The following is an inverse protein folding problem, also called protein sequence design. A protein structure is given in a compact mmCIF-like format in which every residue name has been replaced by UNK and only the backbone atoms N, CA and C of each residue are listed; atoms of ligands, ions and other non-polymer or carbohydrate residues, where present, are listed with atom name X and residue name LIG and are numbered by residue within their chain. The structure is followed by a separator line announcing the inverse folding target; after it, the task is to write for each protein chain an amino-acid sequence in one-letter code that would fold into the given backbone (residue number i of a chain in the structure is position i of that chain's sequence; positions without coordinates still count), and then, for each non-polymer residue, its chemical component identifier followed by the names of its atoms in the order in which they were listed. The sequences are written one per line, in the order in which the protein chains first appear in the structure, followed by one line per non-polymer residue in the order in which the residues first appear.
data_IF_223800035222
#
_entry.id   IF_223800035222
#
_cell.length_a   1.000
_cell.length_b   1.000
_cell.length_c   1.000
_cell.angle_alpha   90.00
_cell.angle_beta   90.00
_cell.angle_gamma   90.00
#
_symmetry.space_group_name_H-M   'P 1'
#
loop_
_entity.id
_entity.type
_entity.pdbx_description
1 polymer ?
#
# COMPACT_ATOMS: atom_id res chain seq x y z
N UNK A 1 11.89 8.66 9.24
CA UNK A 1 11.67 6.95 8.94
C UNK A 1 10.36 7.03 10.00
N UNK A 2 9.42 7.51 10.73
CA UNK A 2 8.68 6.97 12.00
C UNK A 2 7.40 7.01 10.73
N UNK A 3 7.00 8.13 9.83
CA UNK A 3 6.08 8.18 9.49
C UNK A 3 5.25 7.08 8.38
N UNK A 4 6.28 6.24 8.35
CA UNK A 4 6.38 5.61 7.12
C UNK A 4 6.32 4.25 7.52
N UNK A 5 6.31 3.91 8.75
CA UNK A 5 6.41 2.21 10.09
C UNK A 5 4.85 1.98 10.19
N UNK A 6 3.94 2.78 10.14
CA UNK A 6 2.24 2.93 9.87
C UNK A 6 2.20 1.59 8.31
N UNK A 7 2.31 2.78 7.17
CA UNK A 7 1.56 2.14 5.93
C UNK A 7 2.75 0.96 5.48
N UNK A 8 4.01 0.76 6.11
CA UNK A 8 4.51 -0.73 5.85
C UNK A 8 4.31 -2.21 6.53
N UNK A 9 3.82 -1.30 7.99
CA UNK A 9 3.32 -2.42 8.26
C UNK A 9 2.01 -3.42 8.41
N UNK A 10 0.86 -2.05 7.56
CA UNK A 10 -0.01 -1.96 7.19
C UNK A 10 0.27 -3.29 5.68
N UNK A 11 1.16 -2.75 5.21
CA UNK A 11 1.22 -3.24 3.48
C UNK A 11 1.78 -4.87 3.79
N UNK A 12 3.07 -5.01 4.87
CA UNK A 12 3.20 -6.41 4.99
C UNK A 12 1.87 -7.39 5.70
N UNK A 13 0.96 -6.86 6.51
CA UNK A 13 -0.18 -7.47 7.15
C UNK A 13 -0.85 -8.22 5.97
N UNK A 14 -1.26 -7.13 5.23
CA UNK A 14 -2.27 -7.10 4.29
C UNK A 14 -1.55 -8.19 2.85
N UNK A 15 -0.20 -7.92 3.10
CA UNK A 15 0.41 -8.90 1.86
C UNK A 15 0.46 -10.32 2.47
N UNK A 16 0.46 -10.70 3.50
CA UNK A 16 0.86 -11.92 4.29
C UNK A 16 -0.68 -12.90 3.75
N UNK A 17 -1.98 -11.97 4.44
CA UNK A 17 -3.17 -12.17 4.03
C UNK A 17 -3.61 -12.54 2.64
N UNK A 18 -3.38 -11.44 1.88
CA UNK A 18 -3.52 -11.69 0.23
C UNK A 18 -3.10 -12.98 0.07
N UNK A 19 -1.89 -13.44 0.26
CA UNK A 19 -1.23 -14.69 -0.27
C UNK A 19 -1.81 -15.85 0.59
N UNK A 20 -2.40 -15.69 1.14
CA UNK A 20 -3.47 -16.82 2.11
C UNK A 20 -4.45 -17.29 1.28
N UNK A 21 -5.20 -16.04 1.37
CA UNK A 21 -6.19 -16.01 0.51
C UNK A 21 -6.13 -16.40 -1.23
N UNK A 22 -5.07 -15.93 -1.72
CA UNK A 22 -4.85 -16.57 -2.87
C UNK A 22 -4.36 -18.05 -3.07
N UNK A 23 -3.52 -18.66 -2.14
CA UNK A 23 -3.33 -19.79 -1.94
C UNK A 23 -4.56 -20.81 -1.71
N UNK A 24 -5.42 -20.34 -0.64
CA UNK A 24 -6.44 -21.04 -0.41
C UNK A 24 -7.46 -21.30 -1.82
N UNK A 25 -7.94 -19.72 -2.47
CA UNK A 25 -8.37 -19.76 -3.59
C UNK A 25 -7.89 -20.68 -4.98
N UNK A 26 -6.78 -20.51 -5.12
CA UNK A 26 -6.15 -21.61 -5.94
C UNK A 26 -6.59 -22.81 -5.63
N UNK A 27 -6.27 -23.40 -4.24
CA UNK A 27 -6.72 -25.33 -3.91
C UNK A 27 -7.80 -25.36 -3.72
N UNK A 28 -9.31 -24.12 -3.79
CA UNK A 28 -10.27 -24.45 -4.00
C UNK A 28 -10.48 -24.69 -5.34
N UNK A 29 -10.03 -23.62 -6.57
CA UNK A 29 -10.21 -24.29 -8.00
C UNK A 29 -9.68 -25.25 -8.64
N UNK A 30 -8.36 -25.85 -8.10
CA UNK A 30 -7.91 -26.75 -8.41
C UNK A 30 -8.37 -28.05 -7.96
N UNK A 31 -9.13 -28.02 -6.72
CA UNK A 31 -9.82 -29.19 -6.48
C UNK A 31 -11.55 -29.32 -7.17
N UNK A 32 -11.78 -28.02 -7.82
CA UNK A 32 -13.03 -28.03 -8.94
C UNK A 32 -12.69 -28.90 -9.68
N UNK A 33 -13.84 -29.76 -10.36
CA UNK A 33 -13.31 -30.96 -11.26
C UNK A 33 -13.91 -30.31 -12.92
N UNK A 34 -13.15 -29.05 -12.41
CA UNK A 34 -13.52 -27.76 -14.23
C UNK A 34 -12.43 -28.25 -15.28
N UNK A 35 -12.94 -27.86 -16.19
CA UNK A 35 -11.99 -27.88 -17.50
C UNK A 35 -10.80 -27.05 -17.50
N UNK A 36 -9.25 -27.10 -17.97
CA UNK A 36 -8.52 -26.25 -17.18
C UNK A 36 -8.20 -25.21 -18.18
N UNK A 37 -9.07 -24.81 -18.84
CA UNK A 37 -9.40 -23.18 -19.15
C UNK A 37 -10.26 -22.54 -18.34
N UNK A 38 -11.43 -22.79 -17.50
CA UNK A 38 -12.50 -22.39 -16.98
C UNK A 38 -11.51 -22.35 -15.72
N UNK A 39 -10.16 -23.01 -15.41
CA UNK A 39 -9.61 -22.81 -13.61
C UNK A 39 -8.49 -22.26 -14.32
N UNK A 40 -8.53 -21.93 -15.44
CA UNK A 40 -7.22 -20.28 -15.77
C UNK A 40 -7.77 -18.99 -15.71
N UNK A 41 -9.36 -18.90 -15.98
CA UNK A 41 -10.21 -17.75 -16.17
C UNK A 41 -10.33 -17.84 -14.84
N UNK A 42 -11.13 -18.75 -14.44
CA UNK A 42 -10.95 -18.12 -12.01
C UNK A 42 -9.73 -17.87 -11.82
N UNK A 43 -8.64 -18.41 -11.81
CA UNK A 43 -7.25 -18.41 -11.18
C UNK A 43 -7.41 -16.39 -11.45
N UNK A 44 -7.26 -16.32 -12.83
CA UNK A 44 -7.06 -14.56 -13.22
C UNK A 44 -7.93 -14.02 -12.66
N UNK A 45 -9.62 -14.18 -12.30
CA UNK A 45 -10.12 -13.10 -12.00
C UNK A 45 -9.51 -13.32 -10.29
N UNK A 46 -9.88 -14.30 -9.88
CA UNK A 46 -9.45 -14.37 -8.71
C UNK A 46 -8.24 -13.71 -8.11
N UNK A 47 -7.23 -13.79 -9.25
CA UNK A 47 -5.76 -13.10 -9.05
C UNK A 47 -5.99 -11.23 -8.90
N UNK A 48 -6.82 -11.06 -9.90
CA UNK A 48 -6.95 -9.39 -10.12
C UNK A 48 -8.53 -9.11 -9.31
N UNK A 49 -9.00 -9.71 -8.57
CA UNK A 49 -9.90 -9.55 -7.95
C UNK A 49 -9.26 -9.10 -6.03
N UNK A 50 -8.33 -9.86 -5.85
CA UNK A 50 -7.29 -10.11 -4.57
C UNK A 50 -6.47 -8.60 -4.64
N UNK A 51 -5.94 -8.80 -5.89
CA UNK A 51 -4.59 -7.67 -6.54
C UNK A 51 -5.52 -6.45 -6.11
N UNK A 52 -6.85 -5.80 -6.94
CA UNK A 52 -7.67 -4.85 -6.52
C UNK A 52 -8.00 -4.21 -5.67
N UNK A 53 -8.52 -5.64 -4.19
CA UNK A 53 -8.81 -5.38 -3.04
C UNK A 53 -7.67 -4.86 -2.18
N UNK A 54 -6.34 -5.95 -2.28
CA UNK A 54 -5.34 -5.19 -1.77
C UNK A 54 -4.43 -3.79 -1.63
N UNK A 55 -4.94 -3.59 -2.78
CA UNK A 55 -4.58 -2.07 -3.13
C UNK A 55 -5.61 -0.94 -2.56
N UNK A 56 -6.68 -1.38 -2.79
CA UNK A 56 -7.83 -0.36 -2.01
C UNK A 56 -7.54 0.15 -0.56
N UNK A 57 -7.01 -1.67 -0.06
CA UNK A 57 -7.28 -1.54 1.57
C UNK A 57 -5.53 -0.26 1.79
N UNK A 58 -4.82 -0.62 1.02
CA UNK A 58 -2.97 0.03 1.51
C UNK A 58 -3.28 1.00 0.96
N UNK A 59 -4.08 1.96 -0.16
CA UNK A 59 -3.70 3.27 -0.79
C UNK A 59 -3.92 3.90 0.34
N UNK A 60 -5.29 3.87 1.30
CA UNK A 60 -5.34 4.89 2.02
C UNK A 60 -4.29 5.71 3.09
N UNK A 61 -3.59 4.58 3.67
CA UNK A 61 -2.93 4.43 4.57
C UNK A 61 -1.19 5.12 4.17
N UNK A 62 -1.00 5.21 2.41
CA UNK A 62 -0.02 5.56 1.71
C UNK A 62 -0.63 7.25 1.57
N UNK A 63 -1.84 7.31 1.37
CA UNK A 63 -2.09 8.25 1.20
C UNK A 63 -1.48 9.24 2.17
N UNK A 64 -2.19 8.99 3.17
CA UNK A 64 -2.16 9.66 4.62
C UNK A 64 -0.66 10.05 5.24
N UNK A 65 -0.42 8.99 4.77
CA UNK A 65 1.27 9.05 5.34
C UNK A 65 2.28 10.21 4.43
N UNK A 66 1.82 10.16 3.39
CA UNK A 66 2.29 11.21 2.19
C UNK A 66 2.16 12.41 2.36
N UNK A 67 0.50 12.32 2.65
CA UNK A 67 0.52 14.13 2.98
C UNK A 67 0.96 14.73 4.10
N UNK A 68 1.25 13.92 5.39
CA UNK A 68 1.90 14.17 6.37
C UNK A 68 3.16 14.65 6.21
N UNK A 69 3.93 13.91 5.20
CA UNK A 69 5.37 14.10 5.10
C UNK A 69 5.48 15.59 4.05
N UNK A 70 4.59 15.71 3.36
CA UNK A 70 4.31 16.80 2.61
C UNK A 70 4.28 17.98 3.40
N UNK A 71 3.75 18.04 4.29
CA UNK A 71 3.23 19.20 5.34
C UNK A 71 4.81 19.48 6.12
N UNK A 72 4.97 18.29 6.56
CA UNK A 72 6.36 18.77 7.09
C UNK A 72 7.12 19.33 6.72
N UNK A 73 7.50 19.15 5.41
CA UNK A 73 8.91 19.39 4.45
C UNK A 73 8.39 20.62 4.26
N UNK A 74 7.22 21.25 3.69
CA UNK A 74 7.03 22.71 3.88
C UNK A 74 7.23 23.80 5.02
N UNK A 75 6.46 23.24 6.29
CA UNK A 75 6.88 23.71 7.73
C UNK A 75 8.73 23.98 7.70
N UNK A 76 9.42 22.85 7.31
CA UNK A 76 11.14 22.57 7.37
C UNK A 76 11.68 23.99 6.59
N UNK A 77 10.67 24.12 5.33
CA UNK A 77 11.38 25.18 4.11
C UNK A 77 11.20 26.76 4.58
N UNK A 78 9.56 26.79 5.47
CA UNK A 78 9.90 27.95 5.91
C UNK A 78 10.34 28.59 6.94
N UNK A 79 10.67 27.44 7.75
CA UNK A 79 11.73 28.06 9.18
C UNK A 79 13.25 27.71 8.76
N UNK A 80 13.82 27.36 7.68
CA UNK A 80 14.90 27.55 6.57
C UNK A 80 14.83 29.00 6.18
N UNK A 81 13.97 29.04 5.78
CA UNK A 81 13.66 31.02 5.27
C UNK A 81 13.69 31.74 6.13
N UNK A 82 12.90 31.93 7.32
CA UNK A 82 12.91 32.74 8.34
C UNK A 82 14.10 32.60 9.22
N UNK A 83 15.17 31.68 9.21
CA UNK A 83 16.28 31.38 9.87
C UNK A 83 17.14 32.31 8.63
N UNK A 84 16.89 31.82 7.66
CA UNK A 84 17.85 32.72 6.67
C UNK A 84 17.56 34.30 6.36
N UNK A 85 16.21 34.69 7.04
CA UNK A 85 15.87 36.43 6.84
C UNK A 85 16.62 36.97 8.34
N UNK A 86 16.74 36.07 9.47
CA UNK A 86 16.69 36.83 10.54
C UNK A 86 18.61 36.49 11.38
N UNK A 87 19.25 36.49 10.28
CA UNK A 87 20.52 35.94 10.23
C UNK A 87 21.26 37.32 9.56
N UNK A 88 21.13 37.75 8.98
CA UNK A 88 21.23 39.51 8.27
C UNK A 88 21.50 40.43 9.30
N UNK A 89 20.96 40.48 10.36
CA UNK A 89 20.77 41.64 11.41
C UNK A 89 22.17 41.10 12.54
N UNK A 90 23.36 41.62 12.02
CA UNK A 90 24.32 41.21 13.39
C UNK A 90 25.60 41.90 12.92
#
# INVERSE_FOLDING_TARGET
MRHFKLPLIATAIVFVLAIGVGVFGLIKIDRSGKSNQEKKERAELLGGGVATLVCFIIFPFWIFAAAKVGKERRAALEAKKQAAAGGGES
#
